data_IF_193061063745
#
_entry.id   IF_193061063745
#
_cell.length_a   1.000
_cell.length_b   1.000
_cell.length_c   1.000
_cell.angle_alpha   90.00
_cell.angle_beta   90.00
_cell.angle_gamma   90.00
#
_symmetry.space_group_name_H-M   'P 1'
#
loop_
_entity.id
_entity.type
_entity.pdbx_description
1 polymer ?
#
# COMPACT_ATOMS: atom_id res chain seq x y z
N UNK A 1 -6.99 27.60 18.04
CA UNK A 1 -8.28 27.21 17.66
C UNK A 1 -8.27 25.83 17.29
N UNK A 2 -8.81 24.27 17.97
CA UNK A 2 -8.78 23.45 17.36
C UNK A 2 -8.90 23.11 16.25
N UNK A 3 -8.96 22.38 14.88
CA UNK A 3 -9.48 21.80 13.98
C UNK A 3 -10.68 21.01 13.69
N UNK A 4 -11.93 21.71 14.47
CA UNK A 4 -13.12 21.01 14.52
C UNK A 4 -13.69 20.34 13.83
N UNK A 5 -13.55 19.51 14.07
CA UNK A 5 -14.60 17.83 13.31
C UNK A 5 -14.46 16.88 13.08
N UNK A 6 -13.04 16.41 12.64
CA UNK A 6 -12.65 14.95 12.47
C UNK A 6 -12.86 13.85 13.92
N UNK A 7 -13.20 12.75 13.48
CA UNK A 7 -13.17 12.26 14.22
C UNK A 7 -11.99 10.70 14.35
N UNK A 8 -11.10 10.90 15.69
CA UNK A 8 -10.47 10.09 15.86
C UNK A 8 -10.57 8.57 16.25
N UNK A 9 -9.93 7.89 15.37
CA UNK A 9 -10.17 6.24 15.67
C UNK A 9 -8.61 5.31 15.73
N UNK A 10 -8.64 4.95 16.47
CA UNK A 10 -7.07 3.85 16.75
C UNK A 10 -7.33 2.43 16.54
N UNK A 11 -6.02 1.85 15.87
CA UNK A 11 -5.62 0.90 15.40
C UNK A 11 -4.84 0.79 14.38
N UNK A 12 -4.53 -0.31 13.71
CA UNK A 12 -3.56 -0.55 12.91
C UNK A 12 -4.25 -1.41 11.79
N UNK A 13 -5.38 -2.04 11.78
CA UNK A 13 -6.21 -2.78 10.87
C UNK A 13 -6.43 -2.29 9.69
N UNK A 14 -6.03 -1.87 8.54
CA UNK A 14 -7.58 -1.15 7.78
C UNK A 14 -8.55 -1.89 7.52
N UNK A 15 -8.84 -3.01 7.55
CA UNK A 15 -10.14 -3.24 7.61
C UNK A 15 -10.91 -2.94 8.63
N UNK A 16 -10.42 -3.67 9.87
CA UNK A 16 -11.56 -3.21 10.86
C UNK A 16 -11.72 -1.75 11.02
N UNK A 17 -10.87 -0.49 10.62
CA UNK A 17 -11.09 1.04 10.73
C UNK A 17 -12.25 1.11 9.59
N UNK A 18 -12.07 0.41 8.34
CA UNK A 18 -13.06 0.91 7.64
C UNK A 18 -14.19 0.25 7.34
N UNK A 19 -14.11 -0.90 8.36
CA UNK A 19 -15.26 -1.71 8.50
C UNK A 19 -16.17 -0.85 10.05
N UNK A 20 -15.26 0.36 10.70
CA UNK A 20 -15.61 0.80 11.97
C UNK A 20 -16.05 2.22 11.46
N UNK A 21 -15.53 2.69 10.39
CA UNK A 21 -16.15 4.12 9.55
C UNK A 21 -17.42 3.93 8.90
N UNK A 22 -17.75 2.74 8.43
CA UNK A 22 -18.84 2.53 8.09
C UNK A 22 -20.01 2.26 8.48
N UNK A 23 -19.63 1.44 9.69
CA UNK A 23 -20.82 0.86 10.60
C UNK A 23 -21.46 2.42 12.03
N UNK A 24 -20.32 3.35 11.84
CA UNK A 24 -20.62 4.60 12.36
C UNK A 24 -21.19 5.62 11.21
N UNK A 25 -21.29 5.39 10.25
CA UNK A 25 -21.75 6.30 9.43
C UNK A 25 -20.70 7.38 8.47
N UNK A 26 -19.43 7.02 8.57
CA UNK A 26 -18.71 8.64 9.29
C UNK A 26 -17.82 8.65 7.70
N UNK A 27 -17.71 9.88 7.35
CA UNK A 27 -17.05 10.39 5.81
C UNK A 27 -15.79 9.84 6.74
N UNK A 28 -14.86 9.07 5.52
CA UNK A 28 -13.53 8.62 5.60
C UNK A 28 -12.53 9.68 5.87
N UNK A 29 -13.26 11.04 5.05
CA UNK A 29 -11.98 12.34 5.32
C UNK A 29 -12.56 13.24 6.42
N UNK A 30 -13.61 12.46 7.14
CA UNK A 30 -13.36 12.97 8.39
C UNK A 30 -12.86 12.29 9.75
N UNK A 31 -11.74 11.46 9.21
CA UNK A 31 -11.60 10.35 10.12
C UNK A 31 -9.99 10.76 10.13
N UNK A 32 -9.45 10.99 11.20
CA UNK A 32 -8.18 10.81 11.51
C UNK A 32 -7.81 9.41 12.30
N UNK A 33 -6.65 8.63 11.78
CA UNK A 33 -6.56 7.27 12.59
C UNK A 33 -5.31 7.20 13.50
N UNK A 34 -4.68 7.06 14.95
CA UNK A 34 -3.89 7.26 15.37
C UNK A 34 -3.55 5.41 15.69
N UNK A 35 -2.21 5.15 15.71
CA UNK A 35 -1.48 4.15 14.89
C UNK A 35 -0.70 3.89 16.29
N UNK A 36 -0.83 4.59 17.96
CA UNK A 36 0.09 4.29 18.33
C UNK A 36 1.70 4.88 18.39
N UNK A 37 2.21 5.33 16.81
CA UNK A 37 3.01 5.98 16.53
C UNK A 37 2.78 7.11 16.28
N UNK A 38 1.79 7.69 15.50
CA UNK A 38 1.43 9.05 14.89
C UNK A 38 0.30 8.73 14.12
N UNK A 39 -0.49 9.92 14.55
CA UNK A 39 -1.98 10.38 14.19
C UNK A 39 -2.13 10.92 12.45
N UNK A 40 -2.91 10.14 12.03
CA UNK A 40 -2.85 9.92 9.99
C UNK A 40 -3.88 10.57 10.03
N UNK A 41 -4.52 11.09 8.71
CA UNK A 41 -5.77 11.11 8.20
C UNK A 41 -6.11 9.80 7.37
N UNK A 42 -7.32 9.12 7.58
CA UNK A 42 -7.75 8.53 6.54
C UNK A 42 -8.30 8.77 5.03
N UNK A 43 -7.89 8.66 4.35
CA UNK A 43 -8.00 9.22 3.12
C UNK A 43 -8.29 7.61 1.74
N UNK A 44 -9.75 7.92 1.66
CA UNK A 44 -9.82 6.97 0.37
C UNK A 44 -10.54 7.46 -0.97
N UNK A 45 -10.88 9.04 -0.90
CA UNK A 45 -11.63 9.63 -2.03
C UNK A 45 -10.49 10.83 -2.65
N UNK A 46 -9.10 10.17 -2.30
CA UNK A 46 -8.39 11.33 -3.20
C UNK A 46 -7.73 10.41 -4.24
N UNK A 47 -7.97 10.86 -5.26
CA UNK A 47 -7.18 9.93 -6.58
C UNK A 47 -5.99 9.53 -6.12
N UNK A 48 -4.90 10.88 -5.77
CA UNK A 48 -3.26 10.71 -5.87
C UNK A 48 -3.21 9.71 -4.84
N UNK A 49 -3.76 9.52 -3.60
CA UNK A 49 -3.62 8.84 -2.46
C UNK A 49 -3.98 7.52 -2.95
N UNK A 50 -5.28 7.39 -3.38
CA UNK A 50 -5.91 6.29 -3.83
C UNK A 50 -4.57 4.91 -4.84
N UNK A 51 -4.09 5.91 -5.83
CA UNK A 51 -3.15 5.40 -6.81
C UNK A 51 -2.05 5.24 -5.78
N UNK A 52 -1.16 6.04 -5.06
CA UNK A 52 -0.19 5.50 -4.03
C UNK A 52 -0.58 4.12 -3.22
N UNK A 53 -1.60 4.17 -2.79
CA UNK A 53 -1.94 3.44 -2.03
C UNK A 53 -1.98 1.80 -2.63
N UNK A 54 -2.58 1.91 -3.72
CA UNK A 54 -2.81 0.47 -5.16
C UNK A 54 -1.15 0.22 -5.32
N UNK A 55 -0.33 0.85 -5.46
CA UNK A 55 0.82 0.77 -5.76
C UNK A 55 1.67 0.21 -5.13
N UNK A 56 1.41 0.70 -3.22
CA UNK A 56 2.25 0.12 -2.17
C UNK A 56 1.58 -1.40 -1.77
N UNK A 57 0.43 -1.52 -1.91
CA UNK A 57 -0.37 -2.56 -2.04
C UNK A 57 0.20 -3.79 -3.07
N UNK A 58 0.17 -3.36 -4.02
CA UNK A 58 0.52 -4.62 -4.86
C UNK A 58 2.08 -4.43 -4.75
N UNK A 59 3.16 -3.71 -4.37
CA UNK A 59 4.24 -3.99 -4.10
C UNK A 59 4.26 -4.38 -2.69
N UNK A 60 3.55 -4.66 -1.96
CA UNK A 60 3.65 -5.67 -0.36
C UNK A 60 3.35 -6.99 -0.93
N UNK A 61 2.51 -7.21 -1.72
CA UNK A 61 1.52 -8.51 -2.48
C UNK A 61 3.14 -9.01 -3.22
N UNK A 62 3.70 -8.34 -4.09
CA UNK A 62 4.86 -9.01 -4.65
C UNK A 62 6.12 -9.38 -4.08
N UNK A 63 6.46 -8.32 -3.14
CA UNK A 63 7.75 -8.76 -2.11
C UNK A 63 6.91 -9.92 -1.54
N UNK A 64 6.03 -10.14 -0.93
CA UNK A 64 5.47 -11.36 0.06
C UNK A 64 5.45 -12.37 -0.72
N UNK A 65 5.39 -12.19 -2.21
CA UNK A 65 5.09 -13.21 -3.31
C UNK A 65 6.69 -13.96 -3.96
N UNK A 66 7.61 -13.36 -3.88
CA UNK A 66 9.00 -13.28 -4.08
C UNK A 66 9.63 -13.79 -3.10
N UNK A 67 9.31 -13.44 -1.82
CA UNK A 67 10.40 -13.85 -0.24
C UNK A 67 9.70 -15.26 -0.14
N UNK A 68 8.20 -15.83 -0.55
CA UNK A 68 7.55 -16.79 0.05
C UNK A 68 8.18 -17.85 -1.38
N UNK A 69 8.25 -17.49 -2.92
CA UNK A 69 9.26 -18.19 -3.77
C UNK A 69 10.81 -18.49 -3.29
N UNK A 70 11.50 -17.84 -2.27
CA UNK A 70 12.70 -18.21 -2.00
C UNK A 70 13.78 -16.80 -2.95
N UNK A 71 13.06 -15.89 -3.63
CA UNK A 71 14.00 -15.22 -4.38
C UNK A 71 14.20 -14.34 -3.49
N UNK A 72 14.52 -14.22 -2.16
CA UNK A 72 15.20 -13.28 -0.90
C UNK A 72 15.79 -12.34 -1.44
N UNK A 73 16.84 -12.29 -2.62
CA UNK A 73 17.78 -11.05 -2.93
C UNK A 73 16.82 -10.43 -3.91
N UNK A 74 16.01 -10.57 -5.01
CA UNK A 74 14.77 -9.81 -5.68
C UNK A 74 14.14 -9.55 -4.90
N UNK A 75 13.82 -9.92 -3.96
CA UNK A 75 12.63 -9.05 -2.60
C UNK A 75 13.07 -8.24 -1.82
N UNK A 76 14.32 -8.37 -1.63
CA UNK A 76 15.12 -7.19 -1.09
C UNK A 76 15.43 -6.26 -1.95
N UNK A 77 15.66 -6.02 -2.77
CA UNK A 77 15.93 -4.98 -3.76
C UNK A 77 14.50 -4.34 -4.06
N UNK A 78 13.66 -4.98 -4.70
CA UNK A 78 12.10 -4.50 -5.18
C UNK A 78 11.63 -3.83 -4.26
N UNK A 79 11.89 -4.08 -2.76
CA UNK A 79 11.49 -3.53 -1.50
C UNK A 79 11.74 -1.90 -0.94
N UNK A 80 13.54 -2.08 -0.94
CA UNK A 80 14.37 -0.85 -0.96
C UNK A 80 13.91 -0.22 -1.90
N UNK A 81 13.58 -0.24 -3.47
CA UNK A 81 13.28 0.52 -4.59
C UNK A 81 12.16 1.15 -4.06
N UNK A 82 11.03 0.27 -3.57
CA UNK A 82 9.64 1.23 -3.17
C UNK A 82 9.79 2.22 -2.46
N UNK A 83 10.64 1.89 -1.25
CA UNK A 83 10.81 2.49 0.00
C UNK A 83 11.21 3.92 0.03
N UNK A 84 12.15 3.94 -0.98
CA UNK A 84 13.01 5.12 -1.96
C UNK A 84 12.10 5.96 -2.63
N UNK A 85 11.08 5.24 -3.27
CA UNK A 85 9.70 5.96 -3.69
C UNK A 85 8.84 6.33 -3.29
N UNK A 86 8.60 6.05 -1.69
CA UNK A 86 7.71 6.44 -0.84
C UNK A 86 8.55 6.99 0.79
N UNK A 87 8.84 7.68 0.32
CA UNK A 87 10.00 8.38 2.07
C UNK A 87 9.16 9.17 3.04
N UNK A 88 7.59 9.12 2.63
CA UNK A 88 6.79 9.99 3.81
C UNK A 88 5.36 9.41 3.76
N UNK A 89 4.66 8.51 4.31
CA UNK A 89 2.94 8.32 4.31
C UNK A 89 2.38 9.78 4.53
N UNK A 90 1.47 10.10 3.64
CA UNK A 90 0.67 11.40 3.67
C UNK A 90 -0.52 10.76 4.19
N UNK A 91 -0.93 9.55 4.35
CA UNK A 91 -2.39 9.11 5.15
C UNK A 91 -1.88 7.50 5.91
N UNK A 92 -2.93 7.51 6.39
CA UNK A 92 -2.90 6.05 7.35
C UNK A 92 -2.73 4.75 6.48
N UNK A 93 -3.35 4.76 5.52
CA UNK A 93 -3.21 3.50 4.41
C UNK A 93 -1.88 3.11 3.90
N UNK A 94 -1.35 4.55 3.59
CA UNK A 94 0.61 4.38 2.99
C UNK A 94 1.41 3.72 4.15
N UNK A 95 1.17 4.18 5.08
CA UNK A 95 1.82 4.19 6.44
C UNK A 95 1.95 2.73 6.99
N UNK A 96 0.55 1.98 6.90
CA UNK A 96 0.77 0.76 7.28
C UNK A 96 1.24 -0.38 5.93
N UNK A 97 1.15 -0.14 4.82
CA UNK A 97 1.72 -0.57 3.56
C UNK A 97 3.60 -0.81 3.48
N UNK A 98 3.74 0.83 4.03
CA UNK A 98 5.29 0.74 4.19
C UNK A 98 5.98 0.28 5.65
N UNK A 99 4.76 0.31 6.79
CA UNK A 99 5.56 -0.30 7.62
C UNK A 99 5.25 -2.13 7.48
N UNK A 100 4.40 -2.38 6.93
CA UNK A 100 4.94 -4.38 6.04
C UNK A 100 5.95 -3.97 5.03
N UNK A 101 5.81 -3.43 4.29
CA UNK A 101 7.48 -3.45 3.09
C UNK A 101 8.53 -3.36 3.79
N UNK A 102 8.93 -2.69 5.61
CA UNK A 102 10.02 -2.05 6.11
C UNK A 102 10.00 -3.90 6.72
N UNK A 103 9.11 -4.11 7.20
CA UNK A 103 9.08 -5.59 7.99
C UNK A 103 9.64 -6.80 7.04
N UNK A 104 9.14 -7.22 6.05
CA UNK A 104 9.22 -7.52 5.31
C UNK A 104 10.95 -7.68 4.94
N UNK A 105 11.54 -6.22 4.10
CA UNK A 105 12.69 -5.98 4.06
C UNK A 105 14.07 -6.42 5.24
N UNK A 106 13.33 -6.46 6.11
CA UNK A 106 14.49 -7.09 7.50
C UNK A 106 14.54 -8.79 7.74
N UNK A 107 13.10 -9.12 7.29
CA UNK A 107 13.30 -10.45 6.90
C UNK A 107 13.88 -10.90 6.10
N UNK A 108 13.94 -10.50 4.52
CA UNK A 108 14.77 -10.95 3.44
C UNK A 108 16.28 -10.38 3.91
N UNK A 109 16.83 -9.69 4.37
CA UNK A 109 17.91 -9.30 4.94
C UNK A 109 18.78 -9.86 5.75
N UNK A 110 18.14 -10.09 6.62
CA UNK A 110 18.24 -11.74 7.87
C UNK A 110 18.34 -12.69 6.98
N UNK A 111 17.53 -13.35 6.31
CA UNK A 111 17.86 -14.50 5.60
C UNK A 111 19.01 -14.65 4.28
N UNK A 112 19.24 -13.30 3.79
CA UNK A 112 20.37 -13.66 2.93
C UNK A 112 21.70 -13.31 3.79
N UNK A 113 21.72 -12.89 4.89
CA UNK A 113 22.78 -12.88 6.13
C UNK A 113 23.26 -14.79 6.31
N UNK A 114 21.93 -15.35 6.71
CA UNK A 114 21.94 -16.79 7.01
C UNK A 114 22.30 -17.46 6.08
N UNK A 115 22.14 -17.15 4.52
CA UNK A 115 22.60 -17.60 3.32
C UNK A 115 21.46 -18.94 3.08
N UNK A 116 20.48 -18.14 3.24
CA UNK A 116 19.14 -19.16 3.02
C UNK A 116 18.61 -18.65 2.06
N UNK A 117 19.26 -18.70 0.61
CA UNK A 117 18.58 -18.32 -0.45
C UNK A 117 18.28 -19.22 -1.81
N UNK A 118 16.83 -19.67 -1.63
CA UNK A 118 16.43 -21.05 -2.58
C UNK A 118 15.63 -20.49 -3.63
N UNK A 119 15.81 -21.05 -5.26
CA UNK A 119 16.06 -20.73 -6.28
C UNK A 119 14.67 -21.51 -7.28
N UNK A 120 14.08 -22.22 -6.41
CA UNK A 120 12.65 -23.20 -6.59
C UNK A 120 11.81 -23.13 -6.47
N UNK A 121 10.90 -21.81 -7.36
CA UNK A 121 9.81 -21.75 -7.76
C UNK A 121 8.93 -20.65 -8.59
N UNK A 122 9.32 -20.16 -9.97
CA UNK A 122 9.04 -18.91 -10.31
C UNK A 122 7.89 -19.09 -11.81
N UNK A 123 7.00 -20.37 -11.70
CA UNK A 123 6.11 -20.43 -12.84
C UNK A 123 4.95 -19.79 -13.16
N UNK A 124 3.81 -20.21 -11.71
CA UNK A 124 2.62 -19.59 -11.48
C UNK A 124 2.85 -18.37 -10.93
N UNK A 125 3.94 -17.82 -9.95
CA UNK A 125 3.37 -16.26 -9.30
C UNK A 125 3.83 -15.28 -10.10
N UNK A 126 4.70 -15.22 -11.08
CA UNK A 126 5.12 -14.14 -11.86
C UNK A 126 4.01 -13.74 -12.66
N UNK A 127 3.33 -14.66 -12.97
CA UNK A 127 1.99 -14.42 -13.74
C UNK A 127 1.32 -14.13 -13.10
N UNK A 128 0.99 -14.03 -12.11
CA UNK A 128 -0.30 -13.60 -10.94
C UNK A 128 0.33 -11.89 -11.03
N UNK A 129 1.32 -11.61 -10.46
CA UNK A 129 2.05 -10.60 -10.29
C UNK A 129 1.79 -9.55 -11.61
N UNK A 130 2.31 -9.91 -12.69
CA UNK A 130 1.80 -9.28 -13.83
C UNK A 130 0.65 -8.87 -14.24
N UNK A 131 -0.36 -10.31 -13.97
CA UNK A 131 -2.02 -10.18 -14.52
C UNK A 131 -2.67 -8.84 -13.33
N UNK A 132 -2.13 -9.04 -12.21
CA UNK A 132 -2.73 -7.74 -10.90
C UNK A 132 -1.86 -6.25 -11.27
N UNK A 133 -0.69 -6.31 -11.93
CA UNK A 133 -0.08 -5.04 -11.96
C UNK A 133 -0.78 -4.69 -13.60
N UNK A 134 -1.50 -5.41 -14.12
CA UNK A 134 -1.88 -5.05 -15.35
C UNK A 134 -3.50 -4.51 -15.25
N UNK A 135 -4.27 -5.36 -14.62
CA UNK A 135 -5.12 -4.82 -14.12
C UNK A 135 -5.54 -3.70 -13.26
N UNK A 136 -4.61 -3.31 -12.63
CA UNK A 136 -4.02 -2.33 -12.10
C UNK A 136 -3.84 -1.06 -12.88
N UNK A 137 -2.90 -1.01 -13.84
CA UNK A 137 -2.61 -0.44 -15.14
C UNK A 137 -4.35 0.16 -15.70
N UNK A 138 -4.74 -0.92 -16.16
CA UNK A 138 -5.88 -0.95 -16.61
C UNK A 138 -6.96 0.59 -15.67
N UNK A 139 -7.01 -0.18 -15.26
CA UNK A 139 -7.84 0.58 -13.75
C UNK A 139 -7.41 1.97 -13.99
N UNK A 140 -6.03 2.50 -13.50
CA UNK A 140 -5.77 3.85 -13.90
C UNK A 140 -5.82 4.02 -14.77
N UNK A 141 -5.52 3.89 -16.05
CA UNK A 141 -6.34 4.37 -17.43
C UNK A 141 -7.61 4.70 -17.40
N UNK A 142 -8.60 3.94 -16.87
CA UNK A 142 -9.77 4.24 -17.08
C UNK A 142 -10.47 5.39 -15.98
N UNK A 143 -9.87 5.50 -14.93
CA UNK A 143 -10.17 6.93 -14.06
C UNK A 143 -9.21 7.92 -14.72
N UNK A 144 -8.08 7.77 -15.55
CA UNK A 144 -7.67 9.05 -16.14
C UNK A 144 -8.00 9.55 -17.27
N UNK A 145 -9.10 8.25 -17.43
CA UNK A 145 -9.91 8.68 -19.09
C UNK A 145 -11.24 9.10 -18.31
N UNK A 146 -12.04 8.75 -17.32
CA UNK A 146 -12.98 9.47 -17.17
C UNK A 146 -13.06 10.52 -16.60
N UNK A 147 -11.92 11.33 -15.58
CA UNK A 147 -11.35 12.50 -15.84
C UNK A 147 -11.21 13.32 -16.64
N UNK A 148 -10.57 13.07 -17.79
CA UNK A 148 -10.59 13.89 -18.79
C UNK A 148 -11.93 14.04 -19.48
N UNK A 149 -13.08 13.18 -19.67
CA UNK A 149 -14.48 13.45 -20.19
C UNK A 149 -15.20 14.36 -19.09
N UNK A 150 -14.92 14.55 -17.87
CA UNK A 150 -15.78 14.84 -16.85
C UNK A 150 -14.91 16.91 -17.11
N UNK A 151 -13.32 16.81 -17.10
CA UNK A 151 -12.82 18.35 -17.78
C UNK A 151 -12.47 17.82 -18.12
N UNK A 152 -12.72 18.31 -20.01
CA UNK A 152 -12.39 18.99 -20.97
C UNK A 152 -10.69 20.07 -20.67
N UNK A 153 -9.89 19.55 -21.12
CA UNK A 153 -8.87 21.29 -21.12
C UNK A 153 -9.78 21.51 -22.65
N UNK A 154 -9.98 22.71 -22.26
CA UNK A 154 -10.14 23.73 -23.21
C UNK A 154 -8.63 23.94 -24.35
#
# INVERSE_FOLDING_TARGET
>A
MPRDGRVLLQGTDPLQICQEVVARGLHPEGVDVDTGQQVLPLVLDDRHHLLTWIRLYSRCLTASSLFLAGAVDRCAWEIEAALIAAQDAPCFLDEIYLAELRALLRSAQQEVLAGETGIEHYGPYVSLTMAENLCVTRMIRREVHADRRRYPRT
#
